data_IF_487517432397
#
_entry.id   IF_487517432397
#
_cell.length_a   1.000
_cell.length_b   1.000
_cell.length_c   1.000
_cell.angle_alpha   90.00
_cell.angle_beta   90.00
_cell.angle_gamma   90.00
#
_symmetry.space_group_name_H-M   'P 1'
#
loop_
_entity.id
_entity.type
_entity.pdbx_description
1 polymer ?
#
# COMPACT_ATOMS: atom_id res chain seq x y z
N UNK A 1 30.23 1.21 -40.41
CA UNK A 1 29.76 -0.24 -39.62
C UNK A 1 29.79 0.00 -38.05
N UNK A 2 30.13 1.34 -37.79
CA UNK A 2 30.42 0.88 -36.07
C UNK A 2 28.98 1.15 -35.24
N UNK A 3 27.76 2.15 -35.89
CA UNK A 3 26.57 2.48 -35.27
C UNK A 3 25.62 0.75 -34.94
N UNK A 4 25.51 0.42 -36.23
CA UNK A 4 25.45 -1.05 -36.04
C UNK A 4 24.94 -2.00 -35.56
N UNK A 5 26.54 -2.14 -34.59
CA UNK A 5 26.94 -3.36 -33.63
C UNK A 5 25.91 -2.35 -32.09
N UNK A 6 26.31 -1.30 -32.05
CA UNK A 6 25.60 -0.14 -30.80
C UNK A 6 24.20 -0.58 -30.72
N UNK A 7 23.53 -0.26 -31.81
CA UNK A 7 22.30 -0.56 -32.18
C UNK A 7 21.73 -2.20 -31.29
N UNK A 8 22.45 -3.43 -31.50
CA UNK A 8 22.62 -4.44 -31.83
C UNK A 8 22.25 -4.67 -29.92
N UNK A 9 23.79 -4.12 -29.50
CA UNK A 9 23.46 -4.26 -27.68
C UNK A 9 22.45 -3.81 -26.84
N UNK A 10 22.00 -2.85 -27.67
CA UNK A 10 20.86 -1.82 -26.53
C UNK A 10 19.88 -2.13 -26.75
N UNK A 11 19.21 -3.33 -27.79
CA UNK A 11 18.23 -4.14 -27.56
C UNK A 11 18.29 -5.18 -27.26
N UNK A 12 19.59 -5.84 -26.88
CA UNK A 12 19.55 -6.87 -25.93
C UNK A 12 19.57 -6.12 -24.53
N UNK A 13 19.93 -5.32 -24.55
CA UNK A 13 20.11 -5.09 -22.85
C UNK A 13 18.87 -4.10 -22.45
N UNK A 14 18.05 -3.77 -23.59
CA UNK A 14 16.19 -3.39 -23.35
C UNK A 14 15.50 -4.43 -23.13
N UNK A 15 15.40 -5.52 -23.42
CA UNK A 15 14.94 -6.26 -23.69
C UNK A 15 14.56 -7.14 -22.34
N UNK A 16 16.02 -7.40 -21.68
CA UNK A 16 16.49 -7.96 -20.08
C UNK A 16 15.63 -6.92 -19.45
N UNK A 17 16.22 -5.69 -19.44
CA UNK A 17 15.36 -4.49 -18.49
C UNK A 17 14.15 -4.79 -18.28
N UNK A 18 13.16 -4.78 -19.35
CA UNK A 18 11.81 -4.39 -19.53
C UNK A 18 11.31 -5.94 -18.98
N UNK A 19 11.69 -7.43 -18.84
CA UNK A 19 11.58 -8.18 -17.73
C UNK A 19 11.76 -7.71 -16.41
N UNK A 20 13.05 -7.41 -15.90
CA UNK A 20 13.56 -7.44 -14.83
C UNK A 20 12.68 -6.47 -14.38
N UNK A 21 12.10 -5.15 -15.02
CA UNK A 21 11.27 -4.16 -14.41
C UNK A 21 9.76 -4.46 -13.87
N UNK A 22 8.85 -5.37 -14.39
CA UNK A 22 7.72 -6.41 -14.53
C UNK A 22 7.86 -7.18 -13.01
N UNK A 23 9.10 -7.21 -12.88
CA UNK A 23 9.11 -8.03 -11.48
C UNK A 23 9.31 -7.09 -10.04
N UNK A 24 10.23 -6.02 -10.78
CA UNK A 24 10.53 -5.25 -9.57
C UNK A 24 9.06 -4.65 -9.52
N UNK A 25 8.05 -4.08 -10.07
CA UNK A 25 6.63 -3.72 -10.25
C UNK A 25 5.49 -4.16 -9.18
N UNK A 26 5.92 -5.56 -9.33
CA UNK A 26 5.05 -6.78 -8.62
C UNK A 26 5.52 -6.46 -6.74
N UNK A 27 6.24 -6.84 -7.08
CA UNK A 27 7.20 -6.88 -5.47
C UNK A 27 7.42 -5.50 -4.80
N UNK A 28 7.33 -4.57 -5.89
CA UNK A 28 6.71 -2.88 -5.13
C UNK A 28 5.54 -2.56 -4.70
N UNK A 29 4.92 -3.16 -5.30
CA UNK A 29 3.17 -3.03 -4.51
C UNK A 29 2.90 -4.22 -3.58
N UNK A 30 3.60 -5.57 -3.58
CA UNK A 30 3.85 -6.61 -2.20
C UNK A 30 4.61 -5.81 -1.26
N UNK A 31 5.37 -5.23 -1.40
CA UNK A 31 5.93 -4.19 -0.59
C UNK A 31 5.16 -3.31 0.23
N UNK A 32 4.35 -2.98 -0.71
CA UNK A 32 3.91 -1.57 -0.44
C UNK A 32 2.36 -2.13 0.85
N UNK A 33 1.80 -2.84 0.15
CA UNK A 33 0.80 -3.95 0.54
C UNK A 33 1.42 -4.55 2.15
N UNK A 34 2.81 -5.24 1.76
CA UNK A 34 2.46 -5.39 3.67
C UNK A 34 3.10 -4.23 4.52
N UNK A 35 3.49 -2.70 4.20
CA UNK A 35 3.74 -1.83 4.84
C UNK A 35 2.33 -1.44 5.30
N UNK A 36 0.95 -1.45 4.17
CA UNK A 36 -0.01 -0.96 4.73
C UNK A 36 -0.83 -2.00 5.85
N UNK A 37 0.41 -3.08 5.94
CA UNK A 37 -0.94 -4.01 6.74
C UNK A 37 -0.07 -3.67 8.31
N UNK A 38 1.64 -3.52 8.14
CA UNK A 38 2.10 -3.50 9.29
C UNK A 38 1.74 -1.85 9.90
N UNK A 39 1.23 -1.04 9.56
CA UNK A 39 0.84 0.38 9.79
C UNK A 39 -0.70 0.14 10.38
N UNK A 40 -1.66 -0.69 9.92
CA UNK A 40 -3.08 -0.91 10.50
C UNK A 40 -2.45 -1.36 11.56
N UNK A 41 -1.66 -2.77 11.51
CA UNK A 41 -1.74 -3.46 12.26
C UNK A 41 -0.96 -2.18 13.61
N UNK A 42 -0.15 -1.75 13.79
CA UNK A 42 0.48 -0.69 14.86
C UNK A 42 -0.48 0.02 15.39
N UNK A 43 -1.60 0.69 14.64
CA UNK A 43 -2.94 1.43 14.96
C UNK A 43 -3.58 1.07 15.59
N UNK A 44 -4.01 -0.42 15.57
CA UNK A 44 -5.03 -1.13 16.06
C UNK A 44 -4.34 -1.51 17.18
N UNK A 45 -2.92 -1.84 17.42
CA UNK A 45 -2.44 -1.77 18.77
C UNK A 45 -2.41 -0.71 19.96
N UNK A 46 -2.27 0.40 19.03
CA UNK A 46 -2.23 1.55 19.81
C UNK A 46 -3.59 1.91 20.92
N UNK A 47 -4.46 1.29 19.37
CA UNK A 47 -6.19 1.58 20.18
C UNK A 47 -6.56 0.66 21.10
N UNK A 48 -6.37 -0.25 20.97
CA UNK A 48 -6.31 -1.43 21.95
C UNK A 48 -5.86 -0.90 23.13
N UNK A 49 -4.33 -0.26 23.35
CA UNK A 49 -3.91 0.20 24.40
C UNK A 49 -4.31 1.29 24.90
N UNK A 50 -5.18 2.25 24.47
CA UNK A 50 -6.01 3.46 25.04
C UNK A 50 -7.76 2.98 25.79
N UNK A 51 -7.94 2.27 24.93
CA UNK A 51 -9.34 1.58 25.10
C UNK A 51 -9.60 0.26 25.76
N UNK A 52 -8.87 -0.94 25.88
CA UNK A 52 -8.48 -1.95 26.41
C UNK A 52 -9.71 -3.10 25.58
N UNK A 53 -9.53 -2.78 24.28
CA UNK A 53 -10.32 -3.96 22.98
C UNK A 53 -10.46 -3.07 21.62
N UNK A 54 -10.14 -4.31 21.22
CA UNK A 54 -9.72 -3.94 19.44
C UNK A 54 -11.37 -2.89 19.01
N UNK A 55 -11.34 -2.40 18.19
CA UNK A 55 -12.08 -1.31 17.47
C UNK A 55 -13.20 -2.81 16.39
N UNK A 56 -14.48 -2.66 17.37
CA UNK A 56 -15.78 -3.67 16.66
C UNK A 56 -16.12 -2.45 15.64
N UNK A 57 -16.71 -3.57 14.42
CA UNK A 57 -17.47 -2.94 13.29
C UNK A 57 -18.80 -2.02 14.13
N UNK A 58 -19.07 -0.69 13.36
CA UNK A 58 -20.17 -0.29 14.28
C UNK A 58 -21.01 -0.77 13.31
N UNK A 59 -22.16 -1.39 14.31
CA UNK A 59 -23.14 -2.12 13.45
C UNK A 59 -24.66 -1.04 12.93
N UNK A 60 -24.28 -0.01 12.79
CA UNK A 60 -25.12 0.92 11.61
C UNK A 60 -25.16 0.80 10.46
N UNK A 61 -25.01 -0.19 9.62
CA UNK A 61 -25.62 -0.06 8.00
C UNK A 61 -23.98 -0.13 7.26
N UNK A 62 -22.75 -0.46 7.76
CA UNK A 62 -21.78 -0.66 6.47
C UNK A 62 -21.13 -2.09 6.95
N UNK A 63 -21.04 -2.96 6.11
CA UNK A 63 -20.36 -4.25 6.41
C UNK A 63 -18.66 -3.64 6.35
N UNK A 64 -18.33 -3.83 7.50
CA UNK A 64 -16.49 -3.52 7.76
C UNK A 64 -16.42 -2.57 8.67
N UNK A 65 -15.30 -2.54 9.59
CA UNK A 65 -14.77 -1.60 10.04
C UNK A 65 -14.96 -0.46 8.80
N UNK A 66 -14.20 0.73 9.58
CA UNK A 66 -14.22 2.14 8.86
C UNK A 66 -13.20 2.36 7.93
N UNK A 67 -12.62 1.11 7.51
CA UNK A 67 -11.30 1.06 6.90
C UNK A 67 -11.67 1.77 5.36
N UNK A 68 -11.20 3.23 4.82
CA UNK A 68 -11.20 3.54 3.76
C UNK A 68 -12.65 4.30 3.70
N UNK A 69 -13.15 4.86 4.21
CA UNK A 69 -14.63 5.66 4.65
C UNK A 69 -13.78 6.81 5.87
N UNK A 70 -13.17 6.96 7.03
CA UNK A 70 -11.85 7.52 7.98
C UNK A 70 -11.17 7.23 8.31
N UNK A 71 -10.77 7.75 9.32
CA UNK A 71 -9.30 6.97 9.82
C UNK A 71 -9.86 6.48 11.34
N UNK A 72 -9.03 5.51 11.85
CA UNK A 72 -8.89 5.24 13.14
C UNK A 72 -8.95 6.10 14.30
N UNK A 73 -10.43 6.62 14.84
CA UNK A 73 -10.16 7.51 15.11
C UNK A 73 -11.19 7.25 16.93
N UNK A 74 -10.88 7.29 18.09
CA UNK A 74 -11.57 7.48 19.07
C UNK A 74 -12.30 9.35 19.29
N UNK A 75 -13.23 9.26 20.87
CA UNK A 75 -13.09 11.01 20.50
C UNK A 75 -12.00 11.90 20.89
N UNK A 76 -11.19 11.17 21.31
CA UNK A 76 -10.10 12.29 21.62
C UNK A 76 -8.48 12.17 20.78
N UNK A 77 -8.31 10.59 20.54
CA UNK A 77 -7.02 10.02 19.85
C UNK A 77 -7.46 9.60 17.96
N UNK A 78 -7.08 10.23 17.33
CA UNK A 78 -6.56 9.70 16.04
C UNK A 78 -5.42 8.45 16.02
N UNK A 79 -5.37 7.28 15.64
CA UNK A 79 -4.56 6.43 15.69
C UNK A 79 -4.04 6.17 14.16
N UNK A 80 -4.82 6.52 13.05
CA UNK A 80 -4.55 6.29 11.84
C UNK A 80 -5.07 7.18 11.23
N UNK A 81 -4.63 7.94 10.06
CA UNK A 81 -5.73 8.41 8.82
C UNK A 81 -6.12 7.55 7.92
N UNK A 82 -7.27 8.08 7.36
CA UNK A 82 -7.66 7.06 6.40
C UNK A 82 -6.83 6.83 5.03
N UNK A 83 -7.01 5.15 4.83
CA UNK A 83 -6.00 4.90 3.62
C UNK A 83 -6.65 5.91 2.51
N UNK A 84 -6.64 6.80 2.18
CA UNK A 84 -6.97 7.53 0.74
C UNK A 84 -5.65 7.30 0.12
N UNK A 85 -5.28 6.22 -0.94
CA UNK A 85 -4.11 5.94 -1.79
C UNK A 85 -4.58 4.86 -2.84
N UNK A 86 -5.71 4.73 -3.12
CA UNK A 86 -6.51 4.39 -4.29
C UNK A 86 -7.01 5.02 -4.96
N UNK A 87 -7.46 5.98 -4.76
CA UNK A 87 -8.29 7.13 -5.90
C UNK A 87 -7.57 8.43 -5.57
N UNK A 88 -6.11 8.74 -6.55
CA UNK A 88 -6.11 9.65 -7.56
C UNK A 88 -5.23 8.89 -8.73
N UNK A 89 -5.60 8.26 -9.72
CA UNK A 89 -5.31 8.40 -10.85
C UNK A 89 -5.73 9.98 -11.65
N UNK A 90 -4.41 10.52 -11.79
CA UNK A 90 -4.24 11.89 -12.38
C UNK A 90 -3.13 11.73 -13.37
#
# INVERSE_FOLDING_TARGET
>A
MEILLVMAIIAIISALTTVALANIRSRSEDSRRKTDIEEIRSALEQYKSVNNAYPTPNVTITMGLPFGTSGLTDANHTYMNKFLKIQTFR
#
